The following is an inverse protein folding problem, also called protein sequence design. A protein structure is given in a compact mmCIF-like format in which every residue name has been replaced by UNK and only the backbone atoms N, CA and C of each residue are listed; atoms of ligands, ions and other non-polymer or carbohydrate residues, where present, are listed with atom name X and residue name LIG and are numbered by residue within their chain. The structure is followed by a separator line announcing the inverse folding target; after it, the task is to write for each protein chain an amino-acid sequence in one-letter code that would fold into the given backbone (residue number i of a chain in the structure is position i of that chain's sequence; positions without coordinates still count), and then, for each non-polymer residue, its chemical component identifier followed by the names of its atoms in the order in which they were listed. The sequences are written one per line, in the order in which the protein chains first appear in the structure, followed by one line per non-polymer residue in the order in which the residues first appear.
data_IF_503312804041
#
_entry.id   IF_503312804041
#
_cell.length_a   1.000
_cell.length_b   1.000
_cell.length_c   1.000
_cell.angle_alpha   90.00
_cell.angle_beta   90.00
_cell.angle_gamma   90.00
#
_symmetry.space_group_name_H-M   'P 1'
#
loop_
_entity.id
_entity.type
_entity.pdbx_description
1 polymer ?
#
# COMPACT_ATOMS: atom_id res chain seq x y z
N UNK A 1 -17.82 17.72 -14.81
CA UNK A 1 -16.74 16.93 -14.55
C UNK A 1 -17.13 15.35 -14.08
N UNK A 2 -16.21 14.19 -14.81
CA UNK A 2 -16.18 12.88 -14.81
C UNK A 2 -15.29 13.30 -14.11
N UNK A 3 -15.10 12.57 -12.68
CA UNK A 3 -14.15 12.20 -11.74
C UNK A 3 -13.65 10.68 -11.89
N UNK A 4 -12.46 11.45 -13.09
CA UNK A 4 -11.60 9.51 -13.60
C UNK A 4 -10.57 9.12 -12.83
N UNK A 5 -11.59 7.57 -11.86
CA UNK A 5 -11.46 7.07 -10.78
C UNK A 5 -11.10 5.65 -11.30
N UNK A 6 -11.57 5.27 -13.12
CA UNK A 6 -11.86 4.31 -13.48
C UNK A 6 -10.58 4.09 -13.97
N UNK A 7 -9.68 3.46 -14.00
CA UNK A 7 -8.48 2.68 -14.97
C UNK A 7 -8.52 2.57 -16.23
N UNK A 8 -9.32 1.93 -16.70
CA UNK A 8 -9.68 1.84 -17.92
C UNK A 8 -10.00 3.23 -18.85
N UNK A 9 -10.06 4.24 -18.28
CA UNK A 9 -10.64 5.43 -19.18
C UNK A 9 -9.83 6.07 -19.82
N UNK A 10 -10.08 6.77 -20.51
CA UNK A 10 -8.98 7.00 -21.67
C UNK A 10 -8.07 8.38 -21.13
N UNK A 11 -8.57 9.11 -20.25
CA UNK A 11 -7.69 10.04 -19.45
C UNK A 11 -7.31 9.93 -18.35
N UNK A 12 -7.17 8.51 -17.70
CA UNK A 12 -6.71 8.00 -16.61
C UNK A 12 -5.06 8.14 -16.38
N UNK A 13 -4.64 7.84 -17.99
CA UNK A 13 -3.26 8.27 -17.84
C UNK A 13 -2.43 9.63 -18.23
N UNK A 14 -3.34 11.16 -18.24
CA UNK A 14 -3.49 12.35 -18.75
C UNK A 14 -3.07 12.52 -17.58
N UNK A 15 -1.77 13.49 -17.21
CA UNK A 15 -1.33 14.05 -16.42
C UNK A 15 -1.86 15.58 -15.92
N UNK A 16 -1.85 16.20 -16.92
CA UNK A 16 -2.79 17.17 -16.91
C UNK A 16 -4.09 17.47 -16.03
N UNK A 17 -4.72 16.47 -16.65
CA UNK A 17 -6.34 15.76 -16.29
C UNK A 17 -6.75 15.89 -14.34
N UNK A 18 -5.35 14.69 -14.45
CA UNK A 18 -4.85 14.42 -13.08
C UNK A 18 -4.38 15.31 -11.81
N UNK A 19 -3.57 16.38 -12.44
CA UNK A 19 -3.54 17.69 -11.87
C UNK A 19 -4.53 18.36 -11.84
N UNK A 20 -5.15 19.03 -12.79
CA UNK A 20 -6.53 19.56 -12.46
C UNK A 20 -7.19 18.25 -11.16
N UNK A 21 -7.64 17.59 -11.03
CA UNK A 21 -8.22 16.89 -10.45
C UNK A 21 -7.77 16.61 -9.00
N UNK A 22 -6.81 16.86 -8.54
CA UNK A 22 -5.84 17.11 -7.33
C UNK A 22 -6.34 18.20 -6.92
N UNK A 23 -5.70 19.60 -7.73
CA UNK A 23 -6.51 20.63 -7.43
C UNK A 23 -7.50 20.95 -6.89
N UNK A 24 -8.80 20.35 -7.80
CA UNK A 24 -9.89 20.59 -7.06
C UNK A 24 -10.49 19.53 -5.64
N UNK A 25 -9.93 18.43 -5.68
CA UNK A 25 -10.20 17.85 -4.88
C UNK A 25 -9.04 18.56 -3.54
N UNK A 26 -8.50 19.00 -3.58
CA UNK A 26 -7.07 19.31 -2.48
C UNK A 26 -8.04 20.78 -1.72
N UNK A 27 -8.04 21.39 -2.71
CA UNK A 27 -9.17 22.94 -2.36
C UNK A 27 -10.47 22.52 -1.40
N UNK A 28 -11.62 21.51 -2.33
CA UNK A 28 -12.43 21.22 -1.15
C UNK A 28 -11.98 19.95 0.13
N UNK A 29 -10.38 19.46 0.00
CA UNK A 29 -10.68 18.88 1.46
C UNK A 29 -9.95 20.04 2.45
N UNK A 30 -9.38 21.23 2.08
CA UNK A 30 -9.10 21.79 2.39
C UNK A 30 -9.86 23.05 3.53
N UNK A 31 -11.16 23.30 2.46
CA UNK A 31 -12.50 23.99 2.83
C UNK A 31 -12.76 23.19 4.05
N UNK A 32 -12.83 21.82 3.72
CA UNK A 32 -13.96 20.96 4.88
C UNK A 32 -12.78 20.50 6.51
N UNK A 33 -11.75 20.04 5.74
CA UNK A 33 -10.91 20.03 6.98
C UNK A 33 -10.85 18.75 7.84
N UNK A 34 -12.39 18.05 7.29
CA UNK A 34 -12.57 17.08 8.51
C UNK A 34 -11.95 16.02 8.61
N UNK A 35 -10.67 15.23 7.62
CA UNK A 35 -10.10 14.47 7.39
C UNK A 35 -8.77 14.83 8.77
N UNK A 36 -8.04 15.78 9.36
CA UNK A 36 -6.90 15.65 9.61
C UNK A 36 -6.80 14.65 10.83
N UNK A 37 -7.47 14.07 11.85
CA UNK A 37 -7.68 13.39 12.48
C UNK A 37 -7.16 11.82 12.28
N UNK A 38 -7.39 11.54 11.17
CA UNK A 38 -7.38 9.85 10.66
C UNK A 38 -6.18 9.51 9.51
N UNK A 39 -6.17 10.52 9.23
CA UNK A 39 -4.60 10.65 8.21
C UNK A 39 -3.60 11.99 8.04
N UNK A 40 -2.14 11.53 7.87
CA UNK A 40 -1.47 12.59 7.82
C UNK A 40 -0.79 13.28 6.40
N UNK A 41 -1.30 12.66 5.43
CA UNK A 41 -1.42 13.70 4.21
C UNK A 41 -2.73 15.13 4.11
N UNK A 42 -3.47 14.67 5.18
CA UNK A 42 -4.46 16.06 5.48
C UNK A 42 -3.90 17.00 6.02
N UNK A 43 -3.03 16.56 7.49
CA UNK A 43 -2.09 18.09 7.78
C UNK A 43 -1.33 18.87 6.54
N UNK A 44 -0.49 17.84 6.03
CA UNK A 44 0.62 18.62 5.11
C UNK A 44 -0.37 19.23 4.15
N UNK A 45 -1.33 18.56 3.54
CA UNK A 45 -1.91 19.12 2.69
C UNK A 45 -2.12 20.44 2.68
N UNK A 46 -2.87 20.70 3.94
CA UNK A 46 -3.48 22.08 4.33
C UNK A 46 -2.17 22.74 4.71
N UNK A 47 -0.94 22.58 5.55
CA UNK A 47 0.14 23.15 5.73
C UNK A 47 0.25 23.95 4.67
N UNK A 48 0.35 23.13 2.98
CA UNK A 48 0.57 23.91 2.34
C UNK A 48 0.16 24.78 1.80
N UNK A 49 -1.28 24.83 1.32
CA UNK A 49 -2.26 25.31 1.28
C UNK A 49 -2.24 26.75 1.83
N UNK A 50 -1.83 26.90 3.33
CA UNK A 50 -2.33 27.53 3.89
C UNK A 50 -0.84 28.66 4.24
N UNK A 51 0.36 28.64 3.41
CA UNK A 51 1.33 29.23 3.02
C UNK A 51 0.62 30.08 1.81
N UNK A 52 0.19 30.31 1.44
CA UNK A 52 -0.67 30.73 0.62
C UNK A 52 -1.74 31.92 1.00
N UNK A 53 -1.43 32.78 0.72
CA UNK A 53 -2.69 34.27 1.45
C UNK A 53 -3.60 34.47 0.63
N UNK A 54 -4.21 33.70 -0.43
CA UNK A 54 -5.21 33.52 -1.00
C UNK A 54 -5.81 32.13 -1.00
N UNK A 55 -5.20 31.03 0.07
CA UNK A 55 -5.23 29.76 0.46
C UNK A 55 -6.03 28.77 -0.88
N UNK A 56 -5.31 29.13 -2.23
CA UNK A 56 -5.91 28.11 -3.22
C UNK A 56 -4.89 27.38 -3.71
N UNK A 57 -5.56 26.04 -3.98
CA UNK A 57 -4.67 24.68 -3.88
C UNK A 57 -4.13 24.82 -5.35
N UNK A 58 -4.82 26.07 -5.95
CA UNK A 58 -4.25 26.01 -7.42
C UNK A 58 -3.00 26.41 -7.68
N UNK A 59 -2.51 27.10 -6.15
CA UNK A 59 -0.77 27.73 -5.98
C UNK A 59 -0.08 26.50 -5.85
N UNK A 60 -0.07 25.52 -5.57
CA UNK A 60 0.31 24.18 -5.23
C UNK A 60 1.46 23.92 -6.51
N UNK A 61 2.81 23.60 -6.24
CA UNK A 61 3.33 23.39 -7.33
C UNK A 61 3.08 21.58 -7.60
N UNK A 62 3.89 20.98 -8.91
CA UNK A 62 3.45 19.69 -8.85
C UNK A 62 4.26 18.98 -7.52
N UNK A 63 5.48 19.25 -7.44
CA UNK A 63 6.18 18.57 -6.49
C UNK A 63 5.48 18.44 -5.22
N UNK A 64 4.97 19.78 -4.52
CA UNK A 64 3.82 19.96 -3.32
C UNK A 64 2.89 18.76 -3.24
N UNK A 65 1.77 18.64 -4.60
CA UNK A 65 0.72 17.75 -4.49
C UNK A 65 1.44 16.21 -4.36
N UNK A 66 2.67 16.01 -5.62
CA UNK A 66 3.14 14.61 -5.07
C UNK A 66 3.61 14.31 -4.03
N UNK A 67 3.97 15.37 -2.70
CA UNK A 67 4.23 15.04 -1.42
C UNK A 67 2.87 14.76 -0.56
N UNK A 68 1.73 15.50 -1.13
CA UNK A 68 0.48 14.58 -0.47
C UNK A 68 0.00 13.40 -0.67
N UNK A 69 0.78 13.04 -1.91
CA UNK A 69 -0.24 11.85 -2.66
C UNK A 69 1.01 10.69 -1.75
N UNK A 70 1.83 10.85 -1.81
CA UNK A 70 3.08 9.86 -1.20
C UNK A 70 3.53 9.93 0.16
N UNK A 71 2.13 10.48 0.77
CA UNK A 71 2.00 10.19 2.24
C UNK A 71 0.83 9.14 2.00
N UNK A 72 -0.05 9.55 1.38
CA UNK A 72 -1.29 8.40 1.62
C UNK A 72 -1.13 6.87 1.73
N UNK A 73 -1.11 6.12 2.57
CA UNK A 73 -0.92 5.09 2.50
C UNK A 73 -2.36 3.91 2.22
N UNK A 74 -3.45 4.65 2.18
CA UNK A 74 -4.68 3.76 1.33
C UNK A 74 -5.40 3.11 2.64
N UNK A 75 -5.39 3.04 4.05
CA UNK A 75 -5.87 3.32 4.61
C UNK A 75 -7.82 3.06 4.69
N UNK A 76 -8.31 4.13 3.74
CA UNK A 76 -9.74 4.25 2.92
C UNK A 76 -10.58 5.06 4.69
N UNK A 77 -9.67 5.42 5.72
CA UNK A 77 -10.30 6.16 6.56
C UNK A 77 -11.19 7.50 6.19
N UNK A 78 -10.45 8.10 5.53
CA UNK A 78 -10.82 9.36 5.07
C UNK A 78 -12.19 9.43 4.38
N UNK A 79 -12.43 8.13 3.50
CA UNK A 79 -13.29 7.97 2.30
C UNK A 79 -14.81 7.51 3.37
N UNK A 80 -14.60 6.61 4.66
CA UNK A 80 -15.58 6.02 5.15
C UNK A 80 -16.21 7.03 5.84
N UNK A 81 -15.44 8.39 6.40
CA UNK A 81 -16.21 9.95 7.10
C UNK A 81 -16.47 10.52 6.37
N UNK A 82 -16.27 11.02 5.04
CA UNK A 82 -16.24 11.58 4.34
C UNK A 82 -17.78 12.09 3.47
N UNK A 83 -18.46 13.10 3.97
CA UNK A 83 -20.11 13.37 3.36
C UNK A 83 -19.77 13.30 1.72
N UNK A 84 -18.94 13.60 0.80
CA UNK A 84 -18.59 14.05 -0.47
C UNK A 84 -18.56 12.79 -1.24
N UNK A 85 -18.67 11.71 -0.71
CA UNK A 85 -18.20 10.46 -1.69
C UNK A 85 -19.15 10.27 -3.22
N UNK A 86 -18.27 9.84 -3.64
CA UNK A 86 -19.71 9.64 -5.09
C UNK A 86 -20.72 8.72 -5.09
N UNK A 87 -21.94 9.54 -5.13
CA UNK A 87 -23.39 8.33 -5.08
C UNK A 87 -23.61 9.58 -3.66
N UNK A 88 -23.15 9.79 -2.87
CA UNK A 88 -23.73 10.79 -1.81
C UNK A 88 -23.77 12.41 -2.19
N UNK A 89 -22.70 12.99 -2.56
CA UNK A 89 -22.71 14.10 -2.99
C UNK A 89 -21.70 14.32 -4.55
N UNK A 90 -22.67 15.96 -4.96
CA UNK A 90 -22.15 15.93 -6.42
C UNK A 90 -21.05 16.48 -6.39
N UNK A 91 -20.18 17.16 -5.61
CA UNK A 91 -18.72 16.95 -5.38
C UNK A 91 -17.59 15.83 -5.70
N UNK A 92 -18.39 14.16 -5.51
CA UNK A 92 -18.07 13.22 -5.53
C UNK A 92 -16.46 12.85 -5.51
N UNK A 93 -15.77 13.40 -4.16
CA UNK A 93 -14.48 13.00 -3.44
C UNK A 93 -14.28 11.43 -3.58
N UNK A 94 -13.69 10.90 -4.03
CA UNK A 94 -13.06 9.53 -4.03
C UNK A 94 -11.38 9.65 -3.62
N UNK A 95 -11.19 10.18 -2.38
CA UNK A 95 -9.73 10.93 -1.95
C UNK A 95 -9.01 9.55 -2.28
N UNK A 96 -9.00 8.65 -2.01
CA UNK A 96 -8.09 7.19 -1.55
C UNK A 96 -8.17 6.96 -3.45
N UNK A 97 -8.92 6.54 -4.32
CA UNK A 97 -8.87 6.58 -5.76
C UNK A 97 -8.20 7.10 -6.48
N UNK A 98 -8.76 8.63 -5.71
CA UNK A 98 -7.18 9.88 -7.14
C UNK A 98 -5.83 9.45 -6.85
N UNK A 99 -5.17 9.40 -5.07
CA UNK A 99 -4.29 8.70 -5.08
C UNK A 99 -3.66 7.39 -5.63
N UNK A 100 -4.21 6.51 -5.80
CA UNK A 100 -3.87 5.55 -6.59
C UNK A 100 -4.01 5.37 -7.96
N UNK A 101 -4.88 6.45 -8.57
CA UNK A 101 -4.53 6.98 -10.10
C UNK A 101 -3.08 8.04 -10.16
N UNK A 102 -3.13 8.98 -8.83
CA UNK A 102 -2.05 9.70 -8.95
C UNK A 102 -0.84 8.57 -8.90
N UNK A 103 -0.63 7.70 -7.75
CA UNK A 103 0.80 6.87 -7.99
C UNK A 103 0.56 6.55 -9.27
N UNK A 104 0.36 5.80 -9.73
CA UNK A 104 -0.04 5.26 -11.49
C UNK A 104 0.89 5.88 -12.45
N UNK A 105 0.37 7.17 -12.42
CA UNK A 105 0.47 8.37 -13.57
C UNK A 105 2.06 8.35 -12.94
N UNK A 106 2.36 8.68 -11.35
CA UNK A 106 3.72 9.18 -10.97
C UNK A 106 4.71 7.89 -11.44
N UNK A 107 4.25 6.80 -11.38
CA UNK A 107 4.93 5.30 -11.56
C UNK A 107 5.50 5.35 -13.06
N UNK A 108 5.34 5.97 -13.78
CA UNK A 108 5.10 6.20 -15.60
C UNK A 108 5.89 6.94 -15.86
N UNK A 109 5.73 8.41 -14.72
CA UNK A 109 6.43 9.84 -15.59
C UNK A 109 7.77 9.96 -14.56
N UNK A 110 7.34 9.81 -13.39
CA UNK A 110 8.42 10.21 -12.40
C UNK A 110 9.67 9.31 -12.28
N UNK A 111 11.02 9.91 -12.92
CA UNK A 111 12.45 9.40 -12.80
C UNK A 111 12.17 8.82 -11.67
N UNK A 112 13.00 7.66 -11.73
CA UNK A 112 13.33 6.93 -10.36
C UNK A 112 14.63 6.10 -10.42
N UNK A 113 15.62 6.39 -9.73
CA UNK A 113 16.83 5.68 -9.38
C UNK A 113 16.53 3.84 -10.07
N UNK A 114 17.63 3.01 -10.66
CA UNK A 114 16.92 1.97 -11.28
C UNK A 114 16.95 1.18 -9.92
N UNK A 115 17.99 1.23 -8.87
CA UNK A 115 17.92 0.47 -7.65
C UNK A 115 16.35 0.52 -6.94
N UNK A 116 15.39 1.66 -6.44
CA UNK A 116 14.40 2.07 -6.25
C UNK A 116 13.41 1.09 -7.20
N UNK A 117 13.73 1.00 -8.59
CA UNK A 117 12.66 0.57 -9.23
C UNK A 117 12.78 -1.47 -9.40
N UNK A 118 14.02 -1.56 -9.01
CA UNK A 118 14.52 -3.17 -8.64
C UNK A 118 13.54 -3.42 -7.67
N UNK A 119 14.08 -2.80 -6.36
CA UNK A 119 13.49 -3.02 -5.16
C UNK A 119 12.04 -2.70 -4.97
N UNK A 120 11.19 -1.92 -5.46
CA UNK A 120 9.73 -2.06 -5.80
C UNK A 120 9.07 -3.00 -6.39
N UNK A 121 9.66 -3.20 -7.43
CA UNK A 121 9.31 -4.83 -8.47
C UNK A 121 9.76 -5.82 -7.48
N UNK A 122 10.65 -6.18 -7.27
CA UNK A 122 10.80 -7.54 -6.05
C UNK A 122 10.01 -7.35 -4.79
N UNK A 123 9.69 -6.24 -4.05
CA UNK A 123 8.73 -6.58 -2.93
C UNK A 123 7.67 -6.23 -3.13
N UNK A 124 7.13 -5.98 -4.27
CA UNK A 124 5.17 -5.81 -4.82
C UNK A 124 5.49 -7.28 -5.75
N UNK A 125 6.12 -7.92 -5.27
CA UNK A 125 6.30 -9.47 -5.94
C UNK A 125 6.53 -10.53 -4.59
N UNK A 126 5.32 -10.47 -3.67
CA UNK A 126 5.20 -10.53 -2.77
C UNK A 126 5.37 -12.15 -2.28
N UNK A 127 4.08 -13.09 -3.41
CA UNK A 127 4.14 -13.99 -3.71
C UNK A 127 5.44 -15.26 -3.95
N UNK A 128 6.31 -14.65 -4.90
CA UNK A 128 7.31 -14.99 -5.45
C UNK A 128 8.48 -14.77 -4.91
N UNK A 129 8.41 -14.16 -3.68
CA UNK A 129 9.19 -13.66 -2.79
C UNK A 129 9.45 -14.54 -1.55
N UNK A 130 8.41 -14.54 -1.22
CA UNK A 130 7.55 -15.47 -0.58
C UNK A 130 7.68 -16.80 -0.88
N UNK A 131 7.38 -17.50 -1.92
CA UNK A 131 7.75 -18.69 -2.48
C UNK A 131 9.30 -19.28 -2.72
N UNK A 132 10.19 -18.07 -3.10
CA UNK A 132 11.56 -18.37 -2.89
C UNK A 132 12.41 -18.04 -1.38
N UNK A 133 11.70 -17.34 -0.16
CA UNK A 133 12.19 -17.62 0.72
C UNK A 133 12.03 -18.37 1.35
N UNK A 134 10.38 -19.21 1.15
CA UNK A 134 10.09 -20.21 2.21
C UNK A 134 10.75 -21.61 1.51
N UNK A 135 11.87 -21.99 0.61
CA UNK A 135 12.07 -22.90 -0.28
C UNK A 135 14.31 -22.88 0.31
N UNK A 136 14.49 -21.38 0.81
CA UNK A 136 15.87 -21.14 1.16
C UNK A 136 15.76 -20.60 3.13
N UNK A 137 14.69 -21.22 3.12
CA UNK A 137 14.36 -20.06 4.39
C UNK A 137 15.47 -20.47 6.00
N UNK A 138 16.40 -21.95 5.69
CA UNK A 138 17.41 -21.60 6.46
C UNK A 138 18.46 -21.13 6.29
N UNK A 139 18.69 -20.64 5.02
CA UNK A 139 19.78 -19.77 4.73
C UNK A 139 19.19 -18.36 4.83
N UNK A 140 18.22 -17.97 4.61
CA UNK A 140 17.82 -16.62 4.51
C UNK A 140 17.48 -16.27 5.70
N UNK A 141 16.38 -16.85 6.96
CA UNK A 141 16.38 -16.79 8.36
C UNK A 141 17.53 -16.35 9.03
N UNK A 142 18.99 -17.45 8.53
CA UNK A 142 20.57 -17.00 9.43
C UNK A 142 20.80 -15.87 8.70
N UNK A 143 20.51 -15.33 7.74
CA UNK A 143 20.66 -13.80 7.30
C UNK A 143 20.55 -12.81 7.50
N UNK A 144 18.92 -12.61 7.73
CA UNK A 144 18.11 -11.63 8.25
C UNK A 144 18.11 -11.82 9.71
N UNK A 145 17.91 -13.06 10.22
CA UNK A 145 18.00 -12.86 11.70
C UNK A 145 18.29 -11.93 12.95
N UNK A 146 19.55 -11.75 12.81
CA UNK A 146 20.40 -10.36 13.66
C UNK A 146 20.31 -8.95 13.00
N UNK A 147 19.52 -8.74 14.11
CA UNK A 147 20.21 -6.60 13.15
C UNK A 147 20.77 -6.25 13.33
N UNK A 148 21.22 -5.44 11.95
CA UNK A 148 23.05 -4.70 12.39
C UNK A 148 23.92 -5.74 11.51
N UNK A 149 23.87 -7.10 11.18
CA UNK A 149 24.66 -8.04 10.87
C UNK A 149 24.88 -7.26 9.35
N UNK A 150 26.10 -7.65 8.98
CA UNK A 150 26.84 -7.55 7.81
C UNK A 150 25.59 -7.71 6.60
N UNK A 151 24.88 -8.98 5.85
CA UNK A 151 24.11 -9.13 5.44
C UNK A 151 22.72 -8.17 5.16
N UNK A 152 22.23 -7.63 7.12
CA UNK A 152 21.17 -6.78 6.70
C UNK A 152 22.05 -5.36 6.67
N UNK A 153 22.89 -5.00 6.72
CA UNK A 153 23.26 -3.63 6.12
C UNK A 153 23.88 -3.69 4.33
N UNK A 154 24.04 -4.97 4.02
CA UNK A 154 24.01 -4.99 2.73
C UNK A 154 22.55 -4.89 2.19
N UNK A 155 21.83 -5.55 2.59
CA UNK A 155 20.32 -5.15 2.11
C UNK A 155 19.48 -4.16 2.08
N UNK A 156 20.28 -3.19 3.22
CA UNK A 156 19.71 -1.79 3.33
C UNK A 156 20.34 -0.81 2.76
N UNK A 157 21.96 -1.18 2.50
CA UNK A 157 22.08 -0.50 1.13
C UNK A 157 21.99 -0.95 0.26
N UNK A 158 21.17 -1.94 -0.80
CA UNK A 158 20.94 -2.55 -2.09
C UNK A 158 19.12 -2.50 -1.79
N UNK A 159 18.32 -2.38 -0.86
CA UNK A 159 17.08 -3.01 -1.31
C UNK A 159 16.06 -1.39 -0.40
N UNK A 160 17.15 -0.92 0.65
CA UNK A 160 16.34 0.06 1.74
C UNK A 160 15.61 -0.09 2.62
N UNK A 161 15.73 -1.61 3.27
CA UNK A 161 15.11 -2.36 4.60
C UNK A 161 16.43 -1.75 5.46
N UNK A 162 15.80 -1.09 6.22
CA UNK A 162 16.89 -0.69 7.53
C UNK A 162 17.69 -1.55 8.43
N UNK A 163 18.60 -1.60 8.46
CA UNK A 163 19.13 -3.19 8.87
C UNK A 163 18.98 -3.43 10.29
N UNK A 164 18.70 -2.73 11.04
CA UNK A 164 17.93 -2.64 12.75
C UNK A 164 16.39 -3.32 13.36
N UNK A 165 15.92 -2.92 11.46
CA UNK A 165 14.24 -3.73 11.40
C UNK A 165 14.19 -5.46 11.79
N UNK A 166 13.77 -5.42 12.73
CA UNK A 166 13.23 -6.94 12.75
C UNK A 166 12.21 -7.70 11.68
N UNK A 167 13.28 -8.54 10.99
CA UNK A 167 12.09 -9.02 10.05
C UNK A 167 11.78 -10.32 10.44
N UNK A 168 10.00 -10.84 10.27
CA UNK A 168 9.98 -12.02 10.61
C UNK A 168 10.50 -13.13 10.04
N UNK A 169 10.69 -13.91 10.75
CA UNK A 169 11.33 -15.63 9.94
C UNK A 169 10.33 -15.73 8.77
N UNK A 170 10.87 -16.49 7.53
CA UNK A 170 10.52 -17.68 6.62
C UNK A 170 10.09 -18.65 7.31
N UNK A 171 8.95 -19.66 7.19
CA UNK A 171 8.44 -20.83 7.39
C UNK A 171 9.32 -21.57 6.41
N UNK A 172 9.59 -23.07 7.15
CA UNK A 172 10.14 -23.99 5.91
C UNK A 172 9.32 -24.66 4.95
N UNK A 173 7.79 -24.51 5.37
CA UNK A 173 7.07 -24.99 4.36
C UNK A 173 5.27 -24.13 4.84
N UNK A 174 5.04 -24.12 3.30
CA UNK A 174 3.82 -22.82 3.11
C UNK A 174 2.41 -23.43 4.07
N UNK A 175 1.81 -22.80 4.53
CA UNK A 175 0.57 -22.85 5.08
C UNK A 175 -0.05 -23.78 4.02
N UNK A 176 -0.42 -23.40 2.88
CA UNK A 176 -1.39 -24.15 1.82
C UNK A 176 -0.84 -25.50 1.51
N UNK A 177 0.80 -25.36 1.41
CA UNK A 177 1.21 -26.66 0.98
C UNK A 177 0.89 -27.75 2.21
N UNK A 178 1.20 -27.02 3.36
CA UNK A 178 0.77 -28.30 4.47
C UNK A 178 -0.44 -28.62 5.00
N UNK A 179 -1.60 -27.14 4.37
CA UNK A 179 -2.64 -27.69 4.27
C UNK A 179 -3.70 -28.50 3.61
N UNK A 180 -2.82 -28.78 2.20
CA UNK A 180 -3.30 -30.18 0.85
C UNK A 180 -2.92 -30.87 1.64
N UNK A 181 -1.98 -31.53 2.23
CA UNK A 181 -1.58 -32.93 2.97
C UNK A 181 -1.76 -33.18 4.25
N UNK A 182 -2.38 -32.43 4.70
CA UNK A 182 -3.21 -32.60 5.82
C UNK A 182 -4.21 -33.67 5.87
N UNK A 183 -3.90 -34.48 6.97
CA UNK A 183 -5.64 -35.83 7.00
C UNK A 183 -6.40 -35.05 8.18
N UNK A 184 -7.48 -34.29 7.45
CA UNK A 184 -8.61 -33.79 8.94
C UNK A 184 -8.63 -34.80 10.03
N UNK A 185 -8.52 -34.91 11.33
CA UNK A 185 -8.94 -35.50 12.74
C UNK A 185 -10.47 -35.56 12.57
N UNK A 186 -11.20 -36.51 11.75
CA UNK A 186 -12.71 -36.38 11.41
C UNK A 186 -13.28 -37.16 12.98
N UNK A 187 -13.78 -36.65 13.38
CA UNK A 187 -14.13 -37.41 14.98
C UNK A 187 -15.89 -36.65 14.81
N UNK A 188 -16.10 -35.62 14.04
CA UNK A 188 -18.20 -35.04 14.13
C UNK A 188 -18.49 -35.51 12.47
N UNK A 189 -19.65 -35.80 12.54
CA UNK A 189 -20.52 -35.26 11.08
C UNK A 189 -20.40 -33.99 10.32
N UNK A 190 -20.02 -33.99 8.92
CA UNK A 190 -19.99 -33.04 8.72
C UNK A 190 -21.41 -31.46 8.12
N UNK A 191 -20.70 -30.38 8.96
CA UNK A 191 -21.46 -29.90 9.49
C UNK A 191 -21.36 -28.60 8.30
N UNK A 192 -21.00 -28.69 7.10
CA UNK A 192 -20.68 -27.66 5.84
C UNK A 192 -19.25 -27.46 4.93
N UNK A 193 -19.00 -26.75 4.65
CA UNK A 193 -17.36 -26.41 3.57
C UNK A 193 -17.50 -25.11 4.13
N UNK A 194 -16.19 -24.46 4.12
CA UNK A 194 -15.30 -23.45 4.31
C UNK A 194 -14.24 -23.25 3.42
N UNK A 195 -13.76 -21.90 2.81
CA UNK A 195 -12.73 -21.66 1.85
C UNK A 195 -11.65 -20.77 3.27
N UNK A 196 -10.70 -21.09 2.96
CA UNK A 196 -9.62 -20.74 3.79
C UNK A 196 -8.75 -20.15 2.78
N UNK A 197 -8.53 -18.44 3.07
CA UNK A 197 -7.50 -17.64 2.67
C UNK A 197 -6.38 -17.29 3.26
N UNK A 198 -5.26 -17.85 3.26
CA UNK A 198 -4.32 -17.69 4.13
C UNK A 198 -3.88 -16.06 3.84
N UNK A 199 -3.23 -15.02 4.41
CA UNK A 199 -2.58 -13.80 4.00
C UNK A 199 -1.02 -14.41 3.69
N UNK A 200 -0.45 -13.28 2.96
CA UNK A 200 0.92 -13.34 2.56
C UNK A 200 1.83 -14.29 3.90
N UNK A 201 1.33 -13.41 5.55
CA UNK A 201 2.38 -13.69 6.38
C UNK A 201 2.11 -14.93 7.10
N UNK A 202 0.56 -15.57 6.88
CA UNK A 202 0.16 -17.23 7.48
C UNK A 202 0.84 -18.06 6.19
N UNK A 203 0.73 -17.80 4.76
CA UNK A 203 1.35 -18.45 3.67
C UNK A 203 2.97 -18.90 3.77
N UNK A 204 3.89 -17.57 4.54
CA UNK A 204 5.22 -17.89 4.25
C UNK A 204 5.86 -17.30 5.28
N UNK A 205 5.10 -16.80 6.59
CA UNK A 205 6.40 -16.85 7.68
C UNK A 205 5.92 -17.78 9.04
N UNK A 206 4.94 -17.59 9.33
CA UNK A 206 3.72 -17.60 10.26
C UNK A 206 2.48 -18.82 9.96
N UNK A 207 3.23 -19.68 9.45
CA UNK A 207 1.84 -20.76 9.57
C UNK A 207 1.32 -21.26 10.43
N UNK A 208 1.68 -21.32 11.54
CA UNK A 208 1.63 -21.57 12.65
C UNK A 208 0.04 -21.21 12.70
N UNK A 209 -0.17 -19.73 13.32
CA UNK A 209 -1.65 -19.32 13.19
C UNK A 209 -2.42 -19.72 11.98
N UNK A 210 -2.56 -20.49 10.19
CA UNK A 210 -3.08 -21.24 10.48
C UNK A 210 -3.07 -22.36 10.12
N UNK A 211 -2.48 -22.97 11.21
CA UNK A 211 -2.91 -24.15 12.00
C UNK A 211 -3.39 -24.22 12.94
N UNK A 212 -3.54 -23.47 13.87
CA UNK A 212 -4.19 -23.29 14.90
C UNK A 212 -5.70 -23.00 14.60
N UNK A 213 -6.04 -22.19 13.22
CA UNK A 213 -7.06 -22.12 12.99
C UNK A 213 -8.13 -23.22 11.99
N UNK A 214 -7.60 -24.88 12.12
CA UNK A 214 -8.29 -25.97 11.14
C UNK A 214 -7.89 -26.95 12.07
#
# INVERSE_FOLDING_TARGET
MTTTYDPFDPAYFDEADLRGELTRVFDLCHGCRLCFKFCDAFPRLFELVDRHDDQDAARLTPAEQDEVVDLCFNCKLCYVNCPYTPDQHEWQIDFPRLMLRAEQVLHRTRRRPLRQKLADTALSRTDLVGRVNTRLAPVVNKAIGRPGSRPRRLLERTVGIAAQRVLPPYTRQRFSTWFRRRRPALGRERQGGAAVFPTCLVEYQDAGVGHDLV
#
